data_IF_255934736351
#
_entry.id   IF_255934736351
#
_cell.length_a   1.000
_cell.length_b   1.000
_cell.length_c   1.000
_cell.angle_alpha   90.00
_cell.angle_beta   90.00
_cell.angle_gamma   90.00
#
_symmetry.space_group_name_H-M   'P 1'
#
loop_
_entity.id
_entity.type
_entity.pdbx_description
1 polymer ?
#
# COMPACT_ATOMS: atom_id res chain seq x y z
N UNK A 1 5.28 -8.50 -4.76
CA UNK A 1 5.59 -7.05 -5.40
C UNK A 1 6.73 -7.03 -6.22
N UNK A 2 8.23 -7.05 -6.00
CA UNK A 2 9.31 -6.97 -6.74
C UNK A 2 10.22 -8.22 -7.18
N UNK A 3 10.23 -8.81 -5.89
CA UNK A 3 11.11 -10.42 -5.71
C UNK A 3 10.20 -11.55 -5.59
N UNK A 4 9.14 -11.50 -5.85
CA UNK A 4 7.66 -12.86 -5.75
C UNK A 4 6.53 -12.26 -6.41
N UNK A 5 6.66 -12.97 -7.04
CA UNK A 5 5.10 -13.64 -8.06
C UNK A 5 4.04 -13.19 -7.02
N UNK A 6 3.09 -12.08 -7.49
CA UNK A 6 1.70 -12.19 -6.92
C UNK A 6 0.91 -12.17 -8.28
N UNK A 7 -0.37 -11.81 -7.71
CA UNK A 7 -1.04 -12.31 -8.88
C UNK A 7 -0.98 -10.44 -9.63
N UNK A 8 -0.73 -9.99 -9.89
CA UNK A 8 -0.33 -8.61 -9.55
C UNK A 8 0.79 -7.99 -9.17
N UNK A 9 2.11 -7.72 -9.84
CA UNK A 9 3.54 -6.92 -9.48
C UNK A 9 3.25 -5.85 -10.17
N UNK A 10 4.65 -5.06 -9.62
CA UNK A 10 5.45 -3.96 -10.08
C UNK A 10 6.15 -4.02 -10.93
N UNK A 11 6.95 -3.15 -12.23
CA UNK A 11 8.08 -3.12 -12.98
C UNK A 11 9.17 -2.68 -11.89
N UNK A 12 9.99 -2.68 -12.24
CA UNK A 12 11.16 -1.85 -11.19
C UNK A 12 11.46 -1.14 -11.72
N UNK A 13 11.36 -0.55 -12.79
CA UNK A 13 11.57 0.50 -13.19
C UNK A 13 9.95 1.86 -12.85
N UNK A 14 8.76 1.22 -12.98
CA UNK A 14 7.89 2.00 -12.39
C UNK A 14 7.93 2.46 -10.42
N UNK A 15 8.53 1.08 -10.22
CA UNK A 15 8.72 1.07 -8.75
C UNK A 15 9.99 2.19 -8.30
N UNK A 16 11.10 2.28 -9.18
CA UNK A 16 12.26 3.16 -9.20
C UNK A 16 12.40 4.52 -9.60
N UNK A 17 11.51 4.57 -10.74
CA UNK A 17 10.26 6.33 -10.47
C UNK A 17 9.61 6.76 -9.94
N UNK A 18 8.89 5.78 -8.85
CA UNK A 18 8.04 6.43 -7.45
C UNK A 18 9.13 7.37 -6.50
N UNK A 19 10.05 5.93 -6.22
CA UNK A 19 10.97 6.52 -5.40
C UNK A 19 11.53 7.30 -5.83
N UNK A 20 12.57 7.59 -6.56
CA UNK A 20 13.61 8.79 -7.40
C UNK A 20 12.41 10.31 -6.95
N UNK A 21 11.30 10.34 -6.90
CA UNK A 21 10.43 11.69 -6.37
C UNK A 21 11.07 12.43 -5.33
N UNK A 22 11.44 13.40 -5.47
CA UNK A 22 11.92 13.98 -4.12
C UNK A 22 10.48 14.61 -3.12
N UNK A 23 11.29 14.86 -1.34
CA UNK A 23 10.27 15.27 -0.46
C UNK A 23 9.87 13.95 0.38
N UNK A 24 9.15 14.58 1.29
CA UNK A 24 8.72 13.74 2.42
C UNK A 24 7.88 12.38 2.16
N UNK A 25 8.52 11.38 2.83
CA UNK A 25 7.62 9.85 2.37
C UNK A 25 6.86 9.71 3.84
N UNK A 26 5.36 9.44 3.30
CA UNK A 26 4.83 8.46 4.25
C UNK A 26 4.19 7.38 3.98
N UNK A 27 3.99 6.20 4.92
CA UNK A 27 3.86 4.92 5.17
C UNK A 27 2.60 4.35 6.29
N UNK A 28 1.72 3.59 5.29
CA UNK A 28 0.82 3.65 6.13
C UNK A 28 0.05 1.60 5.51
N UNK A 29 0.22 1.07 7.15
CA UNK A 29 -0.35 0.15 6.91
C UNK A 29 -2.20 -0.54 7.61
N UNK A 30 -2.78 -0.70 6.64
CA UNK A 30 -3.98 -1.41 7.14
C UNK A 30 -4.43 -3.04 6.70
N UNK A 31 -5.19 -3.07 7.55
CA UNK A 31 -6.06 -4.94 7.46
C UNK A 31 -7.09 -4.50 7.82
N UNK A 32 -7.64 -5.58 6.95
CA UNK A 32 -9.63 -6.19 7.13
C UNK A 32 -9.31 -7.15 7.65
N UNK A 33 -10.53 -7.30 8.01
CA UNK A 33 -10.91 -8.81 8.53
C UNK A 33 -11.80 -8.98 8.06
N UNK A 34 -12.28 -10.32 8.18
CA UNK A 34 -13.09 -11.55 7.32
C UNK A 34 -14.18 -10.94 6.26
N UNK A 35 -14.84 -9.84 7.42
CA UNK A 35 -15.97 -9.18 7.08
C UNK A 35 -16.24 -7.78 5.88
N UNK A 36 -15.08 -7.42 5.99
CA UNK A 36 -14.30 -5.92 5.33
C UNK A 36 -13.79 -6.30 4.17
N UNK A 37 -13.75 -5.27 3.14
CA UNK A 37 -12.87 -5.24 1.90
C UNK A 37 -11.96 -4.70 1.67
N UNK A 38 -11.12 -4.61 0.74
CA UNK A 38 -10.12 -4.43 0.51
C UNK A 38 -9.90 -3.03 0.29
N UNK A 39 -10.79 -1.93 0.10
CA UNK A 39 -11.21 -0.48 0.54
C UNK A 39 -10.81 0.08 2.28
N UNK A 40 -11.77 -1.09 3.02
CA UNK A 40 -11.64 -1.03 4.38
C UNK A 40 -10.11 -0.74 5.06
N UNK A 41 -9.51 -2.03 4.16
CA UNK A 41 -8.12 -1.96 4.65
C UNK A 41 -6.91 -0.71 4.25
N UNK A 42 -7.46 -0.53 3.36
CA UNK A 42 -6.94 0.82 2.66
C UNK A 42 -7.27 2.06 3.64
N UNK A 43 -8.33 2.35 3.66
CA UNK A 43 -8.88 3.41 4.65
C UNK A 43 -8.32 3.45 6.14
N UNK A 44 -7.87 2.11 6.56
CA UNK A 44 -6.95 1.86 7.96
C UNK A 44 -5.98 2.19 7.32
N UNK A 45 -5.34 2.19 5.96
CA UNK A 45 -3.49 2.39 6.16
C UNK A 45 -3.39 3.91 5.97
N UNK A 46 -4.30 4.22 5.61
CA UNK A 46 -4.66 5.92 5.19
C UNK A 46 -4.69 6.41 6.86
N UNK A 47 -5.55 5.99 7.05
CA UNK A 47 -6.08 6.82 8.98
C UNK A 47 -4.83 6.50 9.80
N UNK A 48 -4.03 5.47 9.08
CA UNK A 48 -2.94 5.09 10.05
C UNK A 48 -1.65 6.31 10.83
N UNK A 49 -1.72 6.41 12.11
CA UNK A 49 -0.77 7.73 12.83
C UNK A 49 0.67 7.80 12.14
N UNK A 50 0.84 7.03 11.27
CA UNK A 50 2.31 6.66 10.56
C UNK A 50 1.67 7.88 9.14
N UNK A 51 0.65 7.90 8.80
CA UNK A 51 0.24 8.76 7.37
C UNK A 51 -0.52 10.18 7.82
N UNK A 52 -0.54 10.08 9.33
CA UNK A 52 -1.45 11.47 9.82
C UNK A 52 -0.73 12.85 10.04
N UNK A 53 0.30 12.84 9.55
CA UNK A 53 1.49 13.76 9.99
C UNK A 53 1.36 15.02 8.50
N UNK A 54 1.24 14.37 7.34
CA UNK A 54 1.39 15.03 6.05
C UNK A 54 0.27 14.83 4.75
N UNK A 55 0.18 15.77 4.23
CA UNK A 55 -0.90 16.29 3.10
C UNK A 55 -0.93 14.84 2.02
N UNK A 56 -1.67 13.80 1.75
CA UNK A 56 -0.92 12.63 1.06
C UNK A 56 -1.92 13.43 -0.24
N UNK A 57 -2.66 15.03 0.02
CA UNK A 57 -3.11 15.49 -1.17
C UNK A 57 -1.95 15.99 -1.99
N UNK A 58 -1.66 16.18 -3.08
CA UNK A 58 -0.11 16.83 -3.64
C UNK A 58 0.59 15.82 -3.84
N UNK A 59 0.60 14.96 -3.36
CA UNK A 59 1.60 14.01 -3.68
C UNK A 59 2.08 13.23 -4.94
N UNK A 60 3.28 13.61 -4.78
CA UNK A 60 3.85 13.14 -6.88
C UNK A 60 3.41 11.78 -6.74
N UNK A 61 3.67 10.77 -6.02
CA UNK A 61 3.14 9.34 -6.00
C UNK A 61 3.33 8.41 -5.08
N UNK A 62 1.70 7.25 -5.25
CA UNK A 62 1.93 6.23 -4.73
C UNK A 62 2.48 5.07 -4.71
N UNK A 63 2.74 4.66 -3.81
CA UNK A 63 3.50 2.99 -3.92
C UNK A 63 2.12 2.04 -2.96
N UNK A 64 1.65 1.39 -3.57
CA UNK A 64 0.44 0.48 -3.18
C UNK A 64 0.92 -1.06 -2.89
N UNK A 65 0.81 -1.66 -1.58
CA UNK A 65 1.27 -2.83 -1.88
C UNK A 65 -0.12 -3.82 -1.12
N UNK A 66 -0.82 -4.42 -1.65
CA UNK A 66 -1.89 -5.57 -1.43
C UNK A 66 -1.74 -6.88 -1.47
N UNK A 67 -1.72 -7.55 -0.01
CA UNK A 67 -1.90 -8.68 0.08
C UNK A 67 -2.74 -9.59 0.77
N UNK A 68 -3.25 -10.41 0.04
CA UNK A 68 -4.93 -11.40 0.81
C UNK A 68 -4.33 -12.95 1.23
N UNK A 69 -4.44 -13.04 2.49
CA UNK A 69 -4.40 -14.23 2.72
C UNK A 69 -5.12 -15.01 2.65
N UNK A 70 -4.99 -16.52 2.07
CA UNK A 70 -6.41 -17.60 1.85
C UNK A 70 -6.47 -18.04 2.86
N UNK A 71 -7.73 -18.14 3.40
CA UNK A 71 -8.39 -19.33 4.26
C UNK A 71 -7.88 -20.38 4.19
N UNK A 72 -7.01 -20.86 5.00
CA UNK A 72 -6.54 -22.52 4.77
C UNK A 72 -7.98 -22.86 5.12
N UNK A 73 -8.66 -23.85 4.53
CA UNK A 73 -10.21 -24.77 4.73
C UNK A 73 -9.41 -25.76 5.46
N UNK A 74 -9.58 -25.90 6.74
CA UNK A 74 -9.37 -27.27 7.65
C UNK A 74 -10.81 -27.80 7.67
#
# INVERSE_FOLDING_TARGET
>A
MLTSTGYINVDINDFSHILSLEGDTALGVGVAQSDETLCDALIHALKNPLVQTNHIRGTQGVLIFAGMRSKSST
#
